data_IF_432185234622
#
_entry.id   IF_432185234622
#
_cell.length_a   1.000
_cell.length_b   1.000
_cell.length_c   1.000
_cell.angle_alpha   90.00
_cell.angle_beta   90.00
_cell.angle_gamma   90.00
#
_symmetry.space_group_name_H-M   'P 1'
#
loop_
_entity.id
_entity.type
_entity.pdbx_description
1 polymer ?
#
# COMPACT_ATOMS: atom_id res chain seq x y z
N UNK A 1 10.41 -11.30 -18.75
CA UNK A 1 9.14 -11.24 -18.59
C UNK A 1 9.11 -11.55 -16.86
N UNK A 2 8.94 -10.53 -16.30
CA UNK A 2 8.56 -10.38 -14.80
C UNK A 2 7.10 -10.38 -14.23
N UNK A 3 6.74 -11.26 -13.94
CA UNK A 3 5.10 -11.95 -13.26
C UNK A 3 4.49 -10.80 -12.69
N UNK A 4 3.54 -10.06 -13.94
CA UNK A 4 3.15 -9.09 -12.75
C UNK A 4 2.26 -8.75 -11.62
N UNK A 5 1.81 -10.45 -10.93
CA UNK A 5 1.15 -10.90 -9.52
C UNK A 5 2.28 -10.65 -8.14
N UNK A 6 3.43 -10.32 -8.85
CA UNK A 6 4.08 -10.27 -7.43
C UNK A 6 5.20 -9.16 -7.31
N UNK A 7 4.89 -7.61 -8.58
CA UNK A 7 6.02 -6.98 -8.77
C UNK A 7 5.97 -6.16 -7.09
N UNK A 8 7.21 -5.76 -6.20
CA UNK A 8 7.06 -5.46 -5.02
C UNK A 8 6.45 -4.69 -4.25
N UNK A 9 6.68 -3.80 -5.20
CA UNK A 9 5.34 -2.52 -4.80
C UNK A 9 4.13 -2.70 -5.11
N UNK A 10 3.93 -3.65 -5.49
CA UNK A 10 1.86 -4.49 -5.70
C UNK A 10 1.84 -4.70 -4.40
N UNK A 11 3.00 -5.90 -4.07
CA UNK A 11 2.40 -6.36 -2.89
C UNK A 11 2.51 -6.01 -1.43
N UNK A 12 3.73 -4.90 -1.54
CA UNK A 12 4.32 -4.43 -0.34
C UNK A 12 3.46 -3.27 -0.07
N UNK A 13 3.37 -2.17 -1.05
CA UNK A 13 2.88 -0.67 -0.62
C UNK A 13 1.33 -0.67 -0.96
N UNK A 14 0.95 -1.24 -2.45
CA UNK A 14 -0.34 -1.30 -2.91
C UNK A 14 -1.40 -2.25 -1.85
N UNK A 15 -0.68 -2.76 -1.58
CA UNK A 15 -2.34 -4.06 -1.04
C UNK A 15 -2.71 -3.29 0.54
N UNK A 16 -1.59 -2.85 1.13
CA UNK A 16 -2.12 -1.62 2.32
C UNK A 16 -3.01 -0.80 1.97
N UNK A 17 -2.53 -0.17 1.06
CA UNK A 17 -3.70 1.09 0.57
C UNK A 17 -4.54 0.37 -0.04
N UNK A 18 -4.72 -0.74 -0.62
CA UNK A 18 -6.18 -1.30 -1.01
C UNK A 18 -7.12 -1.11 0.27
N UNK A 19 -6.49 -2.03 1.56
CA UNK A 19 -7.15 -2.47 2.70
C UNK A 19 -6.96 -1.30 3.43
N UNK A 20 -6.89 -0.12 3.53
CA UNK A 20 -6.97 1.25 4.32
C UNK A 20 -8.24 1.58 3.54
N UNK A 21 -7.96 2.06 2.20
CA UNK A 21 -8.63 2.46 1.25
C UNK A 21 -10.75 1.89 1.42
N UNK A 22 -10.20 0.27 1.71
CA UNK A 22 -11.71 -0.31 1.98
C UNK A 22 -12.15 -0.25 2.61
N UNK A 23 -11.45 -0.19 3.80
CA UNK A 23 -11.47 0.43 4.91
C UNK A 23 -12.75 1.85 5.43
N UNK A 24 -11.97 2.63 5.07
CA UNK A 24 -12.13 4.36 4.86
C UNK A 24 -13.81 4.35 4.13
N UNK A 25 -13.71 3.35 2.85
CA UNK A 25 -14.65 3.73 1.93
C UNK A 25 -16.01 2.92 2.90
N UNK A 26 -16.27 1.73 3.51
CA UNK A 26 -17.05 1.10 4.14
C UNK A 26 -17.32 1.98 5.38
N UNK A 27 -17.09 2.46 5.79
CA UNK A 27 -17.12 3.73 6.83
C UNK A 27 -17.92 4.73 6.41
N UNK A 28 -17.42 5.24 5.49
CA UNK A 28 -17.83 6.46 4.80
C UNK A 28 -19.65 6.16 3.88
N UNK A 29 -19.14 4.84 3.37
CA UNK A 29 -20.82 4.37 2.71
C UNK A 29 -21.97 4.11 4.39
N UNK A 30 -21.37 3.42 5.29
CA UNK A 30 -21.82 3.25 6.30
C UNK A 30 -22.82 4.97 7.23
N UNK A 31 -21.59 5.67 6.73
CA UNK A 31 -22.18 7.18 7.13
C UNK A 31 -23.07 7.75 6.61
N UNK A 32 -23.15 7.72 5.29
CA UNK A 32 -23.79 8.38 4.47
C UNK A 32 -25.09 7.79 3.14
N UNK A 33 -24.89 6.20 3.79
CA UNK A 33 -26.23 5.89 2.98
C UNK A 33 -26.12 5.61 1.56
N UNK A 34 -24.66 6.17 1.03
CA UNK A 34 -24.54 6.36 -0.98
C UNK A 34 -23.76 4.82 -0.82
N UNK A 35 -24.13 4.58 -2.33
CA UNK A 35 -23.61 3.20 -2.29
C UNK A 35 -22.87 3.27 -3.27
N UNK A 36 -21.85 4.75 -3.79
CA UNK A 36 -21.46 4.88 -4.96
C UNK A 36 -20.01 5.65 -4.79
N UNK A 37 -18.74 5.38 -5.43
CA UNK A 37 -17.40 6.25 -5.26
C UNK A 37 -17.25 6.53 -6.63
N UNK A 38 -17.00 7.97 -6.42
CA UNK A 38 -16.56 8.44 -8.14
C UNK A 38 -14.76 8.09 -7.69
N UNK A 39 -14.83 8.74 -9.15
CA UNK A 39 -13.26 9.09 -9.24
C UNK A 39 -12.79 10.02 -8.26
N UNK A 40 -13.36 11.60 -8.43
CA UNK A 40 -12.81 12.30 -6.69
C UNK A 40 -12.65 11.82 -5.53
N UNK A 41 -13.75 10.71 -5.02
CA UNK A 41 -13.67 10.22 -3.55
C UNK A 41 -12.63 9.49 -3.40
N UNK A 42 -12.18 8.36 -4.56
CA UNK A 42 -11.20 7.79 -4.78
C UNK A 42 -9.79 8.62 -4.73
N UNK A 43 -9.65 9.54 -5.46
CA UNK A 43 -8.27 10.76 -5.46
C UNK A 43 -8.20 11.23 -3.91
N UNK A 44 -9.61 11.81 -3.32
CA UNK A 44 -9.06 12.18 -2.14
C UNK A 44 -8.93 11.11 -0.93
N UNK A 45 -10.10 10.44 -1.11
CA UNK A 45 -9.67 9.35 0.06
C UNK A 45 -7.91 8.68 -0.06
N UNK A 46 -7.32 8.05 -1.62
CA UNK A 46 -6.26 7.81 -1.61
C UNK A 46 -5.21 8.93 -1.02
N UNK A 47 -5.47 9.98 -1.49
CA UNK A 47 -4.34 11.18 -0.96
C UNK A 47 -4.23 11.10 0.29
N UNK A 48 -5.54 11.44 1.09
CA UNK A 48 -5.39 11.08 2.59
C UNK A 48 -4.47 9.80 3.12
N UNK A 49 -4.70 8.81 2.98
CA UNK A 49 -4.40 7.56 3.26
C UNK A 49 -2.75 7.31 2.82
N UNK A 50 -2.43 8.15 1.97
CA UNK A 50 -0.79 8.27 1.54
C UNK A 50 0.06 8.04 2.32
N UNK A 51 0.35 9.68 3.29
CA UNK A 51 1.72 9.31 4.40
C UNK A 51 1.45 8.59 5.08
N UNK A 52 0.10 7.76 5.76
CA UNK A 52 0.05 7.04 6.99
C UNK A 52 0.21 5.82 5.60
N UNK A 53 -0.10 5.01 4.76
CA UNK A 53 0.32 3.60 4.10
C UNK A 53 1.63 3.89 3.55
N UNK A 54 2.39 4.98 3.03
CA UNK A 54 4.09 4.68 2.88
C UNK A 54 4.68 5.62 3.52
N UNK A 55 4.62 5.42 5.32
CA UNK A 55 5.66 5.79 5.81
C UNK A 55 6.46 4.68 5.58
N UNK A 56 7.84 5.57 5.99
CA UNK A 56 9.24 4.76 5.57
C UNK A 56 9.35 3.64 6.58
N UNK A 57 8.93 3.43 7.37
CA UNK A 57 8.26 2.31 8.41
C UNK A 57 7.97 1.17 7.79
N UNK A 58 6.79 1.72 7.29
CA UNK A 58 5.99 0.62 7.04
C UNK A 58 6.40 -0.03 5.26
N UNK A 59 6.87 1.22 4.45
CA UNK A 59 7.38 0.45 3.33
C UNK A 59 8.74 -0.14 3.87
N UNK A 60 9.48 0.25 4.62
CA UNK A 60 11.01 -0.76 4.91
C UNK A 60 10.32 -2.26 5.55
N UNK A 61 8.96 -2.31 6.61
CA UNK A 61 8.90 -3.61 6.99
C UNK A 61 7.96 -4.51 5.83
N UNK A 62 7.19 -3.34 4.64
CA UNK A 62 6.57 -4.38 3.85
C UNK A 62 7.77 -4.74 2.68
N UNK A 63 8.49 -4.43 2.74
CA UNK A 63 9.55 -4.67 1.93
C UNK A 63 10.27 -6.30 2.16
N UNK A 64 10.52 -6.02 3.65
CA UNK A 64 11.39 -7.01 4.22
C UNK A 64 10.41 -8.29 4.45
N UNK A 65 9.11 -7.65 4.81
CA UNK A 65 8.01 -8.90 4.65
C UNK A 65 8.18 -10.15 3.02
N UNK A 66 8.17 -9.24 2.25
CA UNK A 66 8.59 -9.48 0.89
C UNK A 66 9.39 -10.46 0.38
N UNK A 67 10.42 -10.55 1.42
CA UNK A 67 11.73 -11.21 1.20
C UNK A 67 12.40 -10.58 0.31
N UNK A 68 12.15 -9.37 0.17
CA UNK A 68 12.74 -8.14 -0.34
C UNK A 68 13.64 -7.64 0.55
N UNK A 69 14.77 -8.12 0.69
CA UNK A 69 15.81 -7.13 1.44
C UNK A 69 15.90 -5.92 0.70
N UNK A 70 15.52 -4.82 0.78
CA UNK A 70 16.42 -3.70 0.55
C UNK A 70 17.56 -3.46 0.71
N UNK A 71 18.12 -3.63 -0.51
CA UNK A 71 19.45 -4.23 -0.68
C UNK A 71 20.72 -3.20 0.66
N UNK A 72 20.63 -4.26 1.63
CA UNK A 72 21.82 -3.34 2.43
C UNK A 72 23.35 -3.55 1.72
N UNK A 73 23.89 -2.34 1.04
CA UNK A 73 25.32 -3.13 0.33
C UNK A 73 26.21 -3.69 1.39
N UNK A 74 25.83 -3.24 2.97
CA UNK A 74 26.64 -3.84 3.47
C UNK A 74 26.50 -5.42 4.08
N UNK A 75 25.40 -5.88 3.82
CA UNK A 75 25.60 -7.11 3.82
C UNK A 75 25.95 -8.39 2.65
N UNK A 76 26.24 -7.64 1.60
CA UNK A 76 26.13 -7.99 0.50
C UNK A 76 27.80 -8.69 0.05
N UNK A 77 28.86 -7.89 1.20
CA UNK A 77 29.92 -7.73 1.38
C UNK A 77 30.66 -9.09 1.93
N UNK A 78 29.80 -9.75 2.42
CA UNK A 78 29.58 -11.38 3.50
C UNK A 78 29.38 -12.46 2.94
N UNK A 79 29.28 -12.54 1.63
CA UNK A 79 29.13 -14.01 1.21
C UNK A 79 29.87 -14.25 0.09
#
# INVERSE_FOLDING_TARGET
HHSHRLQPLGVSCYSPLRTQYGREVHVNLMRVSVYHIDKEDFLSISTKLRPSVFSNQNIRSKFLATGLLLFNPQRVLLL
#
